data_IF_821976928843
#
_entry.id   IF_821976928843
#
_cell.length_a   1.000
_cell.length_b   1.000
_cell.length_c   1.000
_cell.angle_alpha   90.00
_cell.angle_beta   90.00
_cell.angle_gamma   90.00
#
_symmetry.space_group_name_H-M   'P 1'
#
loop_
_entity.id
_entity.type
_entity.pdbx_description
1 polymer ?
#
# COMPACT_ATOMS: atom_id res chain seq x y z
N UNK A 1 -19.90 -25.98 34.90
CA UNK A 1 -19.28 -25.85 33.21
C UNK A 1 -18.27 -24.42 33.71
N UNK A 2 -17.26 -24.52 34.03
CA UNK A 2 -16.14 -23.47 34.23
C UNK A 2 -15.59 -23.20 32.43
N UNK A 3 -16.52 -22.39 31.82
CA UNK A 3 -16.08 -21.71 31.32
C UNK A 3 -14.23 -21.52 31.26
N UNK A 4 -12.90 -22.05 30.69
CA UNK A 4 -11.69 -21.36 30.65
C UNK A 4 -11.76 -20.50 29.47
N UNK A 5 -12.02 -19.48 29.95
CA UNK A 5 -11.88 -18.24 28.70
C UNK A 5 -10.24 -17.82 28.73
N UNK A 6 -9.36 -18.33 27.94
CA UNK A 6 -8.21 -18.59 27.29
C UNK A 6 -7.87 -16.98 26.91
N UNK A 7 -7.75 -16.23 27.97
CA UNK A 7 -6.95 -14.46 27.91
C UNK A 7 -5.51 -14.77 26.90
N UNK A 8 -5.61 -14.93 25.25
CA UNK A 8 -3.89 -14.87 25.07
C UNK A 8 -3.49 -13.90 25.35
N UNK A 9 -2.79 -13.82 26.39
CA UNK A 9 -1.60 -12.65 26.32
C UNK A 9 -0.42 -12.28 25.18
N UNK A 10 -1.24 -11.18 24.28
CA UNK A 10 -0.21 -10.52 23.54
C UNK A 10 0.96 -10.23 23.97
N UNK A 11 1.79 -10.93 23.58
CA UNK A 11 3.27 -10.77 23.78
C UNK A 11 3.65 -9.20 23.24
N UNK A 12 4.40 -8.44 23.84
CA UNK A 12 4.95 -7.16 23.67
C UNK A 12 5.88 -7.40 22.27
N UNK A 13 6.71 -8.47 22.84
CA UNK A 13 7.89 -8.74 21.65
C UNK A 13 7.47 -9.05 20.52
N UNK A 14 6.32 -9.45 20.20
CA UNK A 14 5.63 -9.61 18.84
C UNK A 14 5.10 -8.64 18.07
N UNK A 15 4.68 -7.25 19.08
CA UNK A 15 4.41 -6.25 18.59
C UNK A 15 5.62 -5.66 18.11
N UNK A 16 6.72 -5.66 18.46
CA UNK A 16 7.86 -5.01 17.82
C UNK A 16 8.29 -5.10 16.71
N UNK A 17 7.86 -6.02 15.92
CA UNK A 17 8.17 -6.96 14.91
C UNK A 17 6.90 -6.65 14.08
N UNK A 18 5.73 -6.23 14.26
CA UNK A 18 4.46 -6.05 13.32
C UNK A 18 4.74 -4.71 12.98
N UNK A 19 4.80 -3.89 13.97
CA UNK A 19 4.59 -2.16 13.65
C UNK A 19 5.32 -1.49 12.33
N UNK A 20 6.66 -2.06 12.73
CA UNK A 20 7.56 -1.74 11.06
C UNK A 20 7.27 -2.35 9.80
N UNK A 21 7.28 -3.82 10.01
CA UNK A 21 5.94 -4.34 8.98
C UNK A 21 4.90 -3.77 8.55
N UNK A 22 3.90 -3.28 9.68
CA UNK A 22 2.40 -2.69 8.48
C UNK A 22 3.25 -1.21 8.23
N UNK A 23 3.58 -0.46 8.84
CA UNK A 23 4.18 1.21 8.59
C UNK A 23 4.69 1.00 6.88
N UNK A 24 6.20 -0.19 7.11
CA UNK A 24 6.80 -0.56 5.57
C UNK A 24 6.08 -0.53 4.82
N UNK A 25 5.08 -1.16 5.08
CA UNK A 25 3.43 -1.79 4.28
C UNK A 25 3.15 -0.60 3.76
N UNK A 26 2.52 -0.33 4.16
CA UNK A 26 1.52 1.15 4.08
C UNK A 26 2.24 2.23 3.51
N UNK A 27 3.41 2.58 3.63
CA UNK A 27 4.05 3.28 2.76
C UNK A 27 4.36 3.11 1.24
N UNK A 28 4.79 1.73 1.43
CA UNK A 28 4.75 0.94 -0.15
C UNK A 28 3.87 1.20 -0.56
N UNK A 29 2.92 0.89 -0.44
CA UNK A 29 1.10 0.52 -0.64
C UNK A 29 0.72 1.93 -0.82
N UNK A 30 1.25 2.87 -0.26
CA UNK A 30 0.73 4.08 -0.98
C UNK A 30 1.52 4.68 -2.23
N UNK A 31 3.20 4.67 -1.84
CA UNK A 31 3.81 5.13 -2.97
C UNK A 31 3.48 4.25 -4.44
N UNK A 32 3.53 2.74 -4.53
CA UNK A 32 2.74 2.01 -5.04
C UNK A 32 1.46 2.27 -5.72
N UNK A 33 0.42 3.21 -5.26
CA UNK A 33 -0.80 3.21 -5.23
C UNK A 33 -0.60 4.85 -6.31
N UNK A 34 0.29 5.45 -5.72
CA UNK A 34 0.49 6.58 -6.39
C UNK A 34 1.24 6.01 -7.85
N UNK A 35 1.79 5.71 -8.20
CA UNK A 35 2.05 4.84 -9.11
C UNK A 35 1.21 4.14 -10.51
N UNK A 36 0.60 3.49 -10.03
CA UNK A 36 -0.75 3.14 -10.02
C UNK A 36 -1.76 3.72 -10.61
N UNK A 37 -1.41 4.89 -10.02
CA UNK A 37 -2.75 5.84 -10.10
C UNK A 37 -2.18 7.19 -11.17
N UNK A 38 -0.84 7.38 -11.54
CA UNK A 38 -0.11 7.70 -12.16
C UNK A 38 -0.35 7.07 -14.13
N UNK A 39 -0.08 5.64 -13.96
CA UNK A 39 -0.20 5.24 -15.02
C UNK A 39 -2.19 5.08 -15.65
N UNK A 40 -2.59 4.56 -14.82
CA UNK A 40 -4.37 4.61 -14.69
C UNK A 40 -4.56 6.20 -15.48
N UNK A 41 -4.15 7.45 -15.43
CA UNK A 41 -4.19 8.74 -15.67
C UNK A 41 -3.23 8.63 -16.81
N UNK A 42 -2.05 8.36 -17.40
CA UNK A 42 -1.39 8.47 -18.45
C UNK A 42 -2.15 7.78 -19.58
N UNK A 43 -2.77 6.59 -19.98
CA UNK A 43 -3.70 6.47 -21.01
C UNK A 43 -4.86 7.47 -20.93
N UNK A 44 -5.90 7.79 -20.49
CA UNK A 44 -6.63 9.23 -21.08
C UNK A 44 -5.86 9.80 -21.19
N UNK A 45 -4.76 10.52 -21.15
CA UNK A 45 -4.02 11.91 -21.57
C UNK A 45 -3.71 11.28 -22.76
N UNK A 46 -3.06 10.49 -22.95
CA UNK A 46 -2.80 9.97 -24.48
C UNK A 46 -3.67 9.66 -25.42
N UNK A 47 -5.28 9.57 -25.17
CA UNK A 47 -5.84 9.37 -25.94
C UNK A 47 -6.43 11.22 -26.08
N UNK A 48 -6.29 12.08 -25.59
CA UNK A 48 -6.93 13.10 -25.03
C UNK A 48 -8.39 13.43 -24.60
N UNK A 49 -8.55 12.25 -23.70
CA UNK A 49 -9.20 12.03 -22.25
C UNK A 49 -8.97 12.94 -20.96
N UNK A 50 -10.16 13.06 -20.76
CA UNK A 50 -9.94 13.69 -19.15
C UNK A 50 -9.41 13.06 -18.15
N UNK A 51 -7.92 13.72 -17.70
CA UNK A 51 -7.15 12.87 -16.89
C UNK A 51 -7.53 12.87 -15.30
N UNK A 52 -8.89 13.21 -15.07
CA UNK A 52 -9.79 12.98 -13.99
C UNK A 52 -10.56 11.63 -13.78
N UNK A 53 -10.43 10.99 -15.28
CA UNK A 53 -11.53 10.48 -15.18
C UNK A 53 -11.39 8.81 -14.38
N UNK A 54 -10.47 8.80 -14.07
CA UNK A 54 -9.90 7.59 -13.34
C UNK A 54 -10.21 7.62 -11.82
N UNK A 55 -9.80 8.19 -11.34
CA UNK A 55 -10.17 9.32 -10.04
C UNK A 55 -11.27 9.67 -9.74
N UNK A 56 -12.44 10.00 -10.95
CA UNK A 56 -14.07 10.24 -10.33
C UNK A 56 -14.89 8.96 -10.60
N UNK A 57 -14.27 7.96 -11.39
CA UNK A 57 -15.03 6.53 -11.60
C UNK A 57 -14.61 5.96 -9.86
N UNK A 58 -13.70 6.17 -9.27
CA UNK A 58 -13.55 6.08 -7.86
C UNK A 58 -14.26 6.43 -6.61
N UNK A 59 -14.36 7.98 -7.40
CA UNK A 59 -15.44 9.23 -6.65
C UNK A 59 -16.69 8.70 -6.48
N UNK A 60 -17.21 8.05 -7.68
CA UNK A 60 -18.72 7.86 -8.17
C UNK A 60 -18.83 6.85 -6.64
N UNK A 61 -18.09 6.10 -5.94
CA UNK A 61 -18.27 5.03 -4.64
C UNK A 61 -19.18 6.17 -4.00
N UNK A 62 -19.20 7.54 -4.03
CA UNK A 62 -19.45 8.22 -3.20
C UNK A 62 -20.61 9.31 -3.42
N UNK A 63 -20.47 9.71 -4.99
CA UNK A 63 -20.86 10.83 -5.37
C UNK A 63 -22.29 10.58 -6.84
N UNK A 64 -22.09 8.72 -6.82
CA UNK A 64 -23.16 8.23 -7.94
C UNK A 64 -22.49 8.67 -9.44
N UNK A 65 -23.11 8.48 -10.17
CA UNK A 65 -23.37 8.82 -11.21
C UNK A 65 -23.13 9.98 -11.99
N UNK A 66 -23.05 11.17 -11.19
CA UNK A 66 -22.54 12.49 -11.01
C UNK A 66 -21.11 13.27 -11.12
N UNK A 67 -20.58 11.85 -10.31
CA UNK A 67 -18.75 12.30 -10.85
C UNK A 67 -18.43 11.72 -11.84
N UNK A 68 -19.10 10.70 -12.54
CA UNK A 68 -18.58 10.69 -13.98
C UNK A 68 -18.74 11.51 -15.13
N UNK A 69 -19.47 12.66 -15.37
CA UNK A 69 -20.09 13.90 -15.62
C UNK A 69 -19.09 15.12 -15.36
N UNK A 70 -18.61 15.27 -13.91
CA UNK A 70 -18.08 16.50 -13.68
C UNK A 70 -16.40 16.53 -14.09
N UNK A 71 -16.04 17.58 -14.15
CA UNK A 71 -14.56 17.98 -14.20
C UNK A 71 -14.25 17.67 -13.12
N UNK A 72 -12.78 18.16 -12.56
CA UNK A 72 -11.65 18.04 -11.59
C UNK A 72 -13.08 18.83 -10.23
N UNK A 73 -12.96 17.80 -9.25
CA UNK A 73 -14.05 18.03 -8.17
C UNK A 73 -14.08 17.14 -6.86
N UNK A 74 -15.01 17.46 -5.90
CA UNK A 74 -14.84 16.10 -4.56
C UNK A 74 -14.39 15.67 -4.77
N UNK A 75 -15.53 14.62 -6.14
CA UNK A 75 -15.49 13.47 -6.92
C UNK A 75 -14.08 12.59 -6.89
N UNK A 76 -12.60 13.83 -7.57
CA UNK A 76 -11.54 13.66 -7.84
C UNK A 76 -10.92 13.49 -6.84
N UNK A 77 -11.07 14.25 -5.74
CA UNK A 77 -10.29 14.02 -4.68
C UNK A 77 -10.56 13.03 -3.66
N UNK A 78 -11.81 12.69 -3.65
CA UNK A 78 -12.55 11.13 -2.67
C UNK A 78 -12.23 10.32 -3.25
N UNK A 79 -11.79 10.12 -4.95
CA UNK A 79 -11.60 8.96 -5.20
C UNK A 79 -9.89 8.58 -5.29
N UNK A 80 -9.46 9.74 -5.12
CA UNK A 80 -7.82 9.61 -5.16
C UNK A 80 -7.51 9.26 -3.06
N UNK A 81 -8.54 9.68 -2.99
CA UNK A 81 -8.28 9.41 -1.12
C UNK A 81 -8.78 7.83 -1.12
N UNK A 82 -9.59 7.38 -1.69
CA UNK A 82 -10.09 5.96 -1.80
C UNK A 82 -8.63 5.35 -2.30
N UNK A 83 -8.46 5.71 -3.24
CA UNK A 83 -7.27 4.57 -4.16
C UNK A 83 -5.96 4.55 -3.15
N UNK A 84 -5.76 5.80 -2.19
CA UNK A 84 -4.87 5.55 -1.12
C UNK A 84 -4.95 4.94 -0.53
N UNK A 85 -6.22 4.94 0.01
CA UNK A 85 -6.54 4.49 1.64
C UNK A 85 -6.36 2.62 1.48
N UNK A 86 -7.27 2.31 -0.09
CA UNK A 86 -7.34 1.05 -0.54
C UNK A 86 -5.23 0.44 -0.79
N UNK A 87 -5.11 1.64 -1.45
CA UNK A 87 -3.57 0.57 -1.68
C UNK A 87 -2.87 0.71 -0.43
N UNK A 88 -2.76 1.39 0.44
CA UNK A 88 -2.13 1.60 1.90
C UNK A 88 -2.37 0.70 2.59
N UNK A 89 -4.22 0.25 3.15
CA UNK A 89 -4.34 -1.18 3.25
C UNK A 89 -3.72 -2.64 3.07
N UNK A 90 -3.90 -2.82 1.82
CA UNK A 90 -2.95 -3.91 1.16
C UNK A 90 -1.62 -3.99 1.12
N UNK A 91 -0.70 -2.43 0.88
CA UNK A 91 0.11 -3.00 1.87
C UNK A 91 0.67 -3.20 2.91
N UNK A 92 0.08 -2.84 3.80
CA UNK A 92 -0.23 -2.87 5.30
C UNK A 92 -0.43 -4.10 5.53
N UNK A 93 -1.30 -4.49 5.11
CA UNK A 93 -1.45 -6.40 4.80
C UNK A 93 -0.41 -7.26 4.74
N UNK A 94 0.26 -6.82 3.58
CA UNK A 94 1.26 -7.15 2.65
C UNK A 94 2.51 -7.50 3.19
N UNK A 95 2.84 -6.44 4.13
CA UNK A 95 3.94 -6.17 4.88
C UNK A 95 4.01 -7.01 6.12
N UNK A 96 2.97 -7.47 6.56
CA UNK A 96 2.35 -7.69 7.79
C UNK A 96 3.01 -9.45 7.05
N UNK A 97 2.52 -9.83 6.13
CA UNK A 97 2.18 -11.19 5.98
C UNK A 97 3.57 -11.78 5.44
N UNK A 98 4.44 -10.35 4.19
CA UNK A 98 5.59 -11.31 3.75
C UNK A 98 6.66 -10.33 4.03
N UNK A 99 6.83 -9.97 5.52
CA UNK A 99 7.63 -9.03 6.55
C UNK A 99 9.37 -9.80 6.54
N UNK A 100 8.45 -11.28 6.52
CA UNK A 100 9.98 -12.25 7.04
C UNK A 100 11.06 -12.40 5.97
N UNK A 101 10.06 -12.31 4.33
CA UNK A 101 10.95 -12.87 3.14
C UNK A 101 11.80 -11.57 2.77
N UNK A 102 13.36 -12.59 2.70
CA UNK A 102 14.46 -11.77 2.61
C UNK A 102 15.27 -11.51 0.66
N UNK A 103 14.94 -12.44 -0.53
CA UNK A 103 14.99 -12.25 -1.70
C UNK A 103 14.27 -11.80 -1.97
N UNK A 104 15.09 -10.38 -2.58
CA UNK A 104 14.30 -9.05 -3.46
C UNK A 104 13.18 -9.47 -4.75
N UNK A 105 13.98 -10.30 -5.54
CA UNK A 105 13.60 -11.00 -6.67
C UNK A 105 12.25 -12.02 -6.07
N UNK A 106 12.00 -12.76 -5.34
CA UNK A 106 10.54 -13.35 -4.65
C UNK A 106 9.79 -12.42 -3.92
N UNK A 107 10.39 -11.43 -3.24
CA UNK A 107 9.45 -10.38 -2.43
C UNK A 107 8.60 -9.97 -4.11
N UNK A 108 9.24 -8.95 -4.92
CA UNK A 108 8.71 -8.52 -6.18
C UNK A 108 7.80 -9.65 -6.69
N UNK A 109 8.03 -10.93 -7.20
CA UNK A 109 6.97 -11.53 -7.34
C UNK A 109 6.30 -11.70 -6.73
N UNK A 110 5.86 -12.38 -5.35
CA UNK A 110 4.69 -11.87 -4.33
C UNK A 110 4.30 -10.83 -4.36
N UNK A 111 4.63 -9.68 -4.40
CA UNK A 111 4.15 -8.47 -4.92
C UNK A 111 2.90 -8.16 -5.81
N UNK A 112 3.80 -8.83 -6.97
CA UNK A 112 3.04 -8.64 -8.06
C UNK A 112 1.88 -9.32 -8.36
N UNK A 113 2.45 -10.88 -7.47
CA UNK A 113 1.28 -11.92 -7.63
C UNK A 113 -0.27 -11.39 -6.50
N UNK A 114 0.25 -10.60 -5.33
CA UNK A 114 -0.31 -9.65 -4.37
C UNK A 114 -1.40 -9.17 -4.90
N UNK A 115 -0.68 -7.97 -5.72
CA UNK A 115 -1.44 -7.04 -6.88
C UNK A 115 -2.86 -7.49 -7.38
N UNK A 116 -1.99 -8.86 -8.33
CA UNK A 116 -3.12 -9.54 -9.52
C UNK A 116 -4.42 -10.21 -8.50
N UNK A 117 -4.30 -11.14 -8.01
CA UNK A 117 -5.10 -11.37 -6.52
C UNK A 117 -5.94 -9.82 -6.16
N UNK A 118 -5.35 -9.44 -5.77
CA UNK A 118 -6.16 -7.82 -5.37
C UNK A 118 -7.13 -7.55 -6.35
N UNK A 119 -6.94 -7.54 -7.76
CA UNK A 119 -7.27 -6.99 -8.40
C UNK A 119 -8.79 -7.97 -8.94
N UNK A 120 -8.30 -9.03 -8.91
CA UNK A 120 -9.37 -10.06 -9.13
C UNK A 120 -10.46 -10.05 -8.28
N UNK A 121 -9.79 -10.09 -6.80
CA UNK A 121 -11.06 -9.87 -5.77
C UNK A 121 -11.77 -8.67 -5.64
N UNK A 122 -11.53 -7.58 -5.59
CA UNK A 122 -11.40 -5.93 -5.91
C UNK A 122 -12.80 -5.82 -7.01
N UNK A 123 -12.30 -6.42 -8.13
CA UNK A 123 -13.53 -6.47 -9.40
C UNK A 123 -14.40 -7.62 -9.24
N UNK A 124 -14.31 -8.63 -8.78
CA UNK A 124 -14.89 -9.40 -8.81
C UNK A 124 -16.20 -9.88 -6.93
N UNK A 125 -15.83 -8.97 -5.87
CA UNK A 125 -16.11 -8.81 -4.94
C UNK A 125 -16.59 -7.50 -4.56
N UNK A 126 -15.63 -6.75 -4.38
CA UNK A 126 -15.74 -5.45 -3.82
C UNK A 126 -16.71 -4.38 -4.40
N UNK A 127 -16.02 -4.14 -6.00
CA UNK A 127 -17.02 -3.06 -6.75
C UNK A 127 -18.05 -3.64 -7.21
N UNK A 128 -18.45 -5.23 -7.25
CA UNK A 128 -19.38 -5.45 -8.19
C UNK A 128 -20.79 -5.12 -6.43
N UNK A 129 -20.41 -4.86 -5.42
CA UNK A 129 -21.22 -5.10 -4.42
C UNK A 129 -21.58 -3.30 -3.93
N UNK A 130 -20.52 -3.26 -3.68
CA UNK A 130 -20.01 -1.07 -3.79
C UNK A 130 -20.44 -0.61 -4.44
N UNK A 131 -19.94 -0.33 -5.79
CA UNK A 131 -19.92 0.59 -6.93
C UNK A 131 -19.73 -0.41 -8.24
N UNK A 132 -20.59 -0.91 -8.88
CA UNK A 132 -20.90 -1.40 -10.07
C UNK A 132 -20.23 -0.80 -11.52
N UNK A 133 -20.64 0.32 -11.74
CA UNK A 133 -19.80 1.50 -12.38
C UNK A 133 -18.44 1.74 -12.51
N UNK A 134 -17.38 0.86 -11.24
CA UNK A 134 -15.81 0.20 -11.42
C UNK A 134 -15.72 -0.17 -12.79
N UNK A 135 -16.00 -1.90 -12.82
CA UNK A 135 -16.33 -2.43 -13.21
C UNK A 135 -16.65 -2.83 -14.72
N UNK A 136 -17.99 -1.48 -14.78
CA UNK A 136 -18.68 -1.28 -15.97
C UNK A 136 -17.71 -0.50 -16.83
N UNK A 137 -17.03 0.57 -16.32
CA UNK A 137 -16.14 1.57 -17.30
C UNK A 137 -14.88 1.90 -17.16
N UNK A 138 -14.53 0.71 -16.31
CA UNK A 138 -12.76 0.05 -16.30
C UNK A 138 -12.32 -0.39 -17.21
N UNK A 139 -10.82 0.04 -18.04
CA UNK A 139 -10.71 -0.48 -19.34
C UNK A 139 -9.43 -1.45 -18.40
N UNK A 140 -9.84 -2.80 -18.62
CA UNK A 140 -9.29 -4.11 -17.88
C UNK A 140 -8.18 -4.32 -18.29
N UNK A 141 -7.54 -4.13 -19.66
CA UNK A 141 -6.62 -4.11 -19.66
C UNK A 141 -4.98 -3.24 -19.12
N UNK A 142 -5.76 -2.02 -18.94
CA UNK A 142 -4.56 -0.86 -18.37
C UNK A 142 -5.08 -0.93 -16.60
N UNK A 143 -6.10 -1.65 -16.14
CA UNK A 143 -6.18 -1.98 -14.49
C UNK A 143 -5.42 -2.98 -14.29
N UNK A 144 -5.41 -3.67 -15.01
CA UNK A 144 -4.33 -5.39 -14.62
C UNK A 144 -3.18 -4.82 -14.55
N UNK A 145 -2.40 -3.96 -15.73
CA UNK A 145 -1.25 -3.35 -15.60
C UNK A 145 -0.38 -2.74 -14.61
N UNK A 146 -1.83 -2.30 -13.92
CA UNK A 146 -1.61 -0.76 -12.93
C UNK A 146 -1.38 -1.74 -11.54
N UNK A 147 -2.10 -2.86 -11.31
CA UNK A 147 -2.45 -3.51 -10.43
C UNK A 147 -0.80 -4.53 -9.88
N UNK A 148 -0.34 -4.58 -11.32
CA UNK A 148 0.86 -6.01 -11.72
C UNK A 148 1.61 -4.42 -11.15
N UNK A 149 2.00 -3.38 -11.40
CA UNK A 149 3.24 -2.59 -11.38
C UNK A 149 3.08 -2.01 -9.71
N UNK A 150 1.50 -1.92 -9.42
CA UNK A 150 1.23 -1.47 -8.08
C UNK A 150 2.27 -2.70 -7.17
N UNK A 151 1.71 -4.18 -7.35
CA UNK A 151 1.96 -4.87 -6.76
C UNK A 151 3.52 -5.09 -6.55
N UNK A 152 4.69 -4.85 -7.87
CA UNK A 152 6.24 -4.98 -8.09
C UNK A 152 6.21 -3.64 -7.56
N UNK A 153 5.53 -2.63 -7.06
CA UNK A 153 6.20 -1.57 -5.97
C UNK A 153 6.42 -1.92 -4.42
N UNK A 154 5.52 -2.76 -4.30
CA UNK A 154 5.12 -3.40 -2.88
C UNK A 154 6.46 -4.41 -2.30
N UNK A 155 6.58 -5.02 -3.55
CA UNK A 155 7.67 -6.22 -3.07
C UNK A 155 9.07 -5.31 -3.16
N UNK A 156 9.37 -3.74 -4.40
CA UNK A 156 10.58 -2.97 -4.53
C UNK A 156 10.79 -2.39 -3.09
N UNK A 157 9.88 -1.59 -2.89
CA UNK A 157 10.08 -0.27 -1.82
C UNK A 157 10.29 -1.02 -0.49
N UNK A 158 9.46 -2.05 -0.10
CA UNK A 158 9.75 -2.35 1.51
C UNK A 158 11.11 -2.40 1.71
N UNK A 159 12.05 -3.28 0.87
CA UNK A 159 13.29 -3.57 0.94
C UNK A 159 14.29 -2.48 1.56
N UNK A 160 14.09 -1.10 0.42
CA UNK A 160 14.43 0.38 0.95
C UNK A 160 13.60 1.06 2.41
N UNK A 161 12.52 0.64 2.96
CA UNK A 161 12.00 1.22 4.15
C UNK A 161 12.99 0.22 5.15
N UNK A 162 13.10 -0.99 5.35
CA UNK A 162 13.75 -1.34 6.09
C UNK A 162 15.27 -1.40 6.68
N UNK A 163 16.04 -0.41 5.24
CA UNK A 163 17.11 0.06 5.78
C UNK A 163 17.12 1.17 5.98
N UNK A 164 16.24 2.03 6.07
CA UNK A 164 16.40 3.53 6.50
C UNK A 164 15.99 3.36 7.89
N UNK A 165 15.61 2.09 8.59
CA UNK A 165 15.67 2.28 10.11
C UNK A 165 16.19 1.63 10.98
N UNK A 166 17.27 1.28 9.96
CA UNK A 166 18.78 0.65 10.78
C UNK A 166 19.61 1.54 10.80
N UNK A 167 19.32 2.52 10.85
CA UNK A 167 20.49 3.56 11.16
C UNK A 167 20.96 3.70 12.82
N UNK A 168 22.26 3.21 12.66
CA UNK A 168 23.18 3.63 13.93
C UNK A 168 23.27 2.62 14.81
N UNK A 169 23.69 1.74 15.54
CA UNK A 169 24.38 1.52 16.96
C UNK A 169 25.00 3.10 17.40
N UNK A 170 24.45 3.91 17.90
CA UNK A 170 25.41 4.96 18.56
C UNK A 170 26.66 4.06 18.89
N UNK A 171 27.77 4.24 18.24
CA UNK A 171 28.86 4.02 19.31
C UNK A 171 28.93 4.20 20.35
N UNK A 172 29.38 3.49 21.09
CA UNK A 172 29.86 3.50 22.38
C UNK A 172 31.03 4.88 22.86
N UNK A 173 30.47 5.81 23.14
CA UNK A 173 31.65 6.91 23.15
C UNK A 173 32.39 6.62 24.47
N UNK A 174 33.49 6.45 23.95
CA UNK A 174 34.76 5.97 24.63
C UNK A 174 34.99 7.04 25.71
N UNK A 175 34.65 6.57 27.34
CA UNK A 175 34.66 7.14 28.23
C UNK A 175 36.55 7.17 28.48
N UNK A 176 37.16 8.25 27.77
CA UNK A 176 38.05 8.83 27.92
C UNK A 176 38.11 9.12 29.69
N UNK A 177 38.13 7.62 30.60
CA UNK A 177 39.41 7.44 31.60
C UNK A 177 40.47 8.13 31.52
N UNK A 178 41.25 8.74 31.73
CA UNK A 178 42.47 8.50 32.20
C UNK A 178 43.06 9.94 32.64
N UNK A 179 42.79 9.55 34.06
CA UNK A 179 42.81 10.07 35.54
C UNK A 179 43.96 9.44 35.93
N UNK A 180 45.42 10.03 35.58
CA UNK A 180 46.58 9.28 36.08
C UNK A 180 47.03 10.54 36.32
N UNK A 181 47.40 11.07 37.88
CA UNK A 181 48.38 10.75 38.60
C UNK A 181 48.28 12.18 38.79
N UNK A 182 48.01 12.74 39.69
CA UNK A 182 48.79 14.38 40.25
C UNK A 182 49.58 13.96 41.81
N UNK A 183 50.84 13.74 41.74
CA UNK A 183 51.87 13.46 43.05
C UNK A 183 51.78 15.25 43.68
#
# INVERSE_FOLDING_TARGET
MQGNVVRGKIHWWELKWAVPRLLGGIEAGVIGGIAMLALLVSGPLWRGDPWWMPSNLLGSTFYGTRALSAGPSRATLAGGALQVFLTGSVGGAFGLLCGGIRPRRRLVLLGMLAGLIWHGLADAVLWRRINPLIPLYSVQPATLFSHALFGACLGYLRNHVGHLGRKSPVAPTKASGDWDGVE
#
